data_IF_966061569251
#
_entry.id   IF_966061569251
#
_cell.length_a   1.000
_cell.length_b   1.000
_cell.length_c   1.000
_cell.angle_alpha   90.00
_cell.angle_beta   90.00
_cell.angle_gamma   90.00
#
_symmetry.space_group_name_H-M   'P 1'
#
loop_
_entity.id
_entity.type
_entity.pdbx_description
1 polymer ?
#
# COMPACT_ATOMS: atom_id res chain seq x y z
N UNK A 1 -33.33 18.98 66.82
CA UNK A 1 -31.80 18.76 67.34
C UNK A 1 -31.80 17.37 66.28
N UNK A 2 -30.66 16.90 65.97
CA UNK A 2 -29.92 16.19 65.27
C UNK A 2 -30.19 15.87 63.51
N UNK A 3 -28.79 16.30 63.11
CA UNK A 3 -28.13 16.51 62.51
C UNK A 3 -27.98 14.98 61.55
N UNK A 4 -28.47 15.45 60.19
CA UNK A 4 -27.97 13.92 59.06
C UNK A 4 -27.97 14.62 58.00
N UNK A 5 -26.32 14.83 57.65
CA UNK A 5 -25.74 15.62 56.21
C UNK A 5 -25.84 14.10 55.15
N UNK A 6 -26.59 14.53 53.84
CA UNK A 6 -25.97 13.82 52.63
C UNK A 6 -25.72 14.73 51.42
N UNK A 7 -24.29 14.98 51.13
CA UNK A 7 -23.92 15.26 50.16
C UNK A 7 -24.18 14.70 48.69
N UNK A 8 -25.38 15.02 47.79
CA UNK A 8 -25.31 13.57 46.48
C UNK A 8 -24.97 15.04 45.55
N UNK A 9 -23.54 14.91 45.35
CA UNK A 9 -22.91 15.58 43.51
C UNK A 9 -24.08 14.59 42.79
N UNK A 10 -24.80 15.30 41.94
CA UNK A 10 -25.46 14.69 40.69
C UNK A 10 -24.66 14.78 39.66
N UNK A 11 -23.52 14.58 39.48
CA UNK A 11 -22.38 14.67 38.25
C UNK A 11 -23.38 14.26 36.86
N UNK A 12 -24.17 14.72 36.25
CA UNK A 12 -24.73 14.14 35.58
C UNK A 12 -23.65 13.69 33.84
N UNK A 13 -22.88 12.59 33.77
CA UNK A 13 -22.38 12.62 32.91
C UNK A 13 -22.94 12.69 31.97
N UNK A 14 -22.49 13.86 30.66
CA UNK A 14 -22.06 13.50 29.37
C UNK A 14 -22.20 12.72 28.75
N UNK A 15 -22.63 12.03 27.41
CA UNK A 15 -21.85 10.70 26.72
C UNK A 15 -21.03 11.08 26.16
N UNK A 16 -19.41 11.07 26.34
CA UNK A 16 -18.25 11.03 25.43
C UNK A 16 -19.09 10.24 24.47
N UNK A 17 -19.04 10.50 23.69
CA UNK A 17 -19.14 10.82 21.92
C UNK A 17 -17.35 10.03 21.89
N UNK A 18 -17.66 8.94 21.51
CA UNK A 18 -16.40 7.89 21.47
C UNK A 18 -16.19 8.61 19.69
N UNK A 19 -15.25 9.33 19.78
CA UNK A 19 -14.22 9.56 18.88
C UNK A 19 -14.01 8.35 17.98
N UNK A 20 -14.13 7.81 17.23
CA UNK A 20 -13.77 6.68 16.24
C UNK A 20 -12.50 7.09 15.84
N UNK A 21 -11.67 6.50 16.26
CA UNK A 21 -10.00 7.04 15.99
C UNK A 21 -9.98 6.81 14.31
N UNK A 22 -9.70 8.05 13.84
CA UNK A 22 -9.38 8.77 12.56
C UNK A 22 -8.19 8.36 12.35
N UNK A 23 -8.44 6.64 11.25
CA UNK A 23 -7.39 5.44 11.02
C UNK A 23 -6.67 6.60 9.44
N UNK A 24 -6.64 8.11 9.84
CA UNK A 24 -5.74 8.92 8.83
C UNK A 24 -4.47 9.00 8.89
N UNK A 25 -4.22 9.01 10.06
CA UNK A 25 -2.85 9.32 10.65
C UNK A 25 -1.42 8.44 9.85
N UNK A 26 -1.86 7.60 10.16
CA UNK A 26 -0.94 6.14 9.66
C UNK A 26 -0.09 6.38 8.46
N UNK A 27 -1.14 7.00 7.52
CA UNK A 27 -0.91 7.03 6.01
C UNK A 27 0.01 7.73 5.24
N UNK A 28 1.34 8.71 6.25
CA UNK A 28 2.30 9.55 6.07
C UNK A 28 3.91 8.93 6.26
N UNK A 29 4.11 8.27 7.19
CA UNK A 29 5.28 7.88 7.81
C UNK A 29 6.54 7.09 6.51
N UNK A 30 6.02 6.87 5.24
CA UNK A 30 7.08 6.17 4.59
C UNK A 30 6.96 6.38 3.32
N UNK A 31 5.51 7.17 2.75
CA UNK A 31 5.10 7.09 0.97
C UNK A 31 4.83 5.80 0.67
N UNK A 32 4.23 4.83 1.45
CA UNK A 32 3.98 3.22 0.87
C UNK A 32 2.54 3.54 0.41
N UNK A 33 2.58 3.09 -0.64
CA UNK A 33 1.04 2.31 -1.39
C UNK A 33 0.36 1.60 -0.70
N UNK A 34 -0.74 1.15 -0.13
CA UNK A 34 -1.05 0.55 -0.02
C UNK A 34 -1.90 -0.55 -0.84
N UNK A 35 -1.55 -2.27 -0.34
CA UNK A 35 -3.00 -2.80 -1.02
C UNK A 35 -4.00 -2.53 -0.78
N UNK A 36 -4.80 -2.02 -2.39
CA UNK A 36 -6.12 -2.08 -2.35
C UNK A 36 -7.29 -2.61 -3.45
N UNK A 37 -6.57 -3.46 -3.48
CA UNK A 37 -7.38 -4.76 -4.77
C UNK A 37 -6.96 -5.77 -4.30
N UNK A 38 -8.08 -6.83 -4.11
CA UNK A 38 -7.76 -8.08 -3.46
C UNK A 38 -9.12 -8.84 -2.97
N UNK A 39 -9.33 -10.63 -3.53
CA UNK A 39 -10.39 -10.83 -3.13
C UNK A 39 -10.05 -11.68 -1.82
N UNK A 40 -11.23 -11.84 -0.56
CA UNK A 40 -11.24 -12.51 0.22
C UNK A 40 -11.02 -13.77 -0.06
N UNK A 41 -10.23 -14.64 0.53
CA UNK A 41 -10.02 -16.06 0.33
C UNK A 41 -9.32 -16.48 -0.77
N UNK A 42 -8.89 -15.16 -1.65
CA UNK A 42 -7.75 -15.33 -2.90
C UNK A 42 -6.60 -15.62 -2.30
N UNK A 43 -5.15 -15.77 -2.95
CA UNK A 43 -3.94 -15.38 -2.79
C UNK A 43 -2.95 -14.01 -3.25
N UNK A 44 -3.74 -13.13 -3.53
CA UNK A 44 -3.42 -12.29 -3.99
C UNK A 44 -4.00 -10.52 -3.41
N UNK A 45 -3.28 -9.99 -3.63
CA UNK A 45 -3.42 -8.48 -2.96
C UNK A 45 -2.81 -7.79 -4.21
N UNK A 46 -3.32 -6.87 -4.16
CA UNK A 46 -2.77 -5.94 -5.42
C UNK A 46 -2.83 -4.26 -5.39
N UNK A 47 -1.74 -3.43 -5.00
CA UNK A 47 -1.16 -1.92 -4.76
C UNK A 47 -0.98 -1.29 -6.00
N UNK A 48 -1.38 -0.03 -6.51
CA UNK A 48 -1.18 0.96 -7.07
C UNK A 48 -0.39 1.90 -6.76
N UNK A 49 0.80 2.66 -7.37
CA UNK A 49 0.97 3.88 -7.55
C UNK A 49 1.40 4.64 -8.57
N UNK A 50 1.19 6.26 -8.23
CA UNK A 50 2.03 6.52 -9.15
C UNK A 50 3.25 7.79 -9.27
N UNK A 51 4.27 7.46 -10.21
CA UNK A 51 5.40 8.23 -9.60
C UNK A 51 5.95 8.61 -10.59
N UNK A 52 6.95 10.23 -10.83
CA UNK A 52 7.33 10.87 -12.04
C UNK A 52 8.17 9.88 -12.30
N UNK A 53 7.95 10.27 -14.08
CA UNK A 53 8.36 9.34 -15.08
C UNK A 53 10.04 10.01 -15.74
N UNK A 54 11.36 9.21 -15.66
CA UNK A 54 12.30 9.40 -15.94
C UNK A 54 13.01 8.24 -16.42
N UNK A 55 13.55 8.46 -17.83
CA UNK A 55 14.17 7.46 -18.72
C UNK A 55 14.90 7.20 -18.07
N UNK A 56 15.31 5.65 -18.27
CA UNK A 56 15.84 5.26 -18.05
C UNK A 56 16.37 4.56 -16.03
N UNK A 57 14.95 5.18 -15.53
CA UNK A 57 14.96 4.85 -14.43
C UNK A 57 14.87 3.21 -13.92
N UNK A 58 15.33 2.67 -12.77
CA UNK A 58 14.99 1.60 -11.88
C UNK A 58 14.27 1.89 -10.90
N UNK A 59 13.43 1.33 -10.66
CA UNK A 59 12.18 1.16 -9.68
C UNK A 59 12.55 -0.33 -9.08
N UNK A 60 12.79 0.06 -7.56
CA UNK A 60 12.66 -1.05 -6.60
C UNK A 60 11.58 -1.03 -5.66
N UNK A 61 10.63 -1.72 -5.76
CA UNK A 61 9.20 -2.16 -4.59
C UNK A 61 9.93 -3.05 -3.76
N UNK A 62 9.74 -2.53 -2.42
CA UNK A 62 9.77 -3.44 -0.89
C UNK A 62 8.50 -3.01 -0.08
N UNK A 63 7.92 -4.27 0.18
CA UNK A 63 6.75 -4.64 1.02
C UNK A 63 7.64 -3.98 2.38
N UNK A 64 6.38 -3.06 3.37
CA UNK A 64 6.82 -2.58 4.40
C UNK A 64 5.54 -3.00 4.80
N UNK A 65 5.91 -3.06 6.71
CA UNK A 65 5.01 -2.37 7.67
C UNK A 65 5.06 -1.19 7.60
N UNK A 66 3.56 -0.67 7.53
CA UNK A 66 3.35 0.93 7.95
C UNK A 66 3.11 1.57 8.79
N UNK A 67 3.13 1.15 9.77
CA UNK A 67 2.95 1.40 11.28
C UNK A 67 4.45 1.84 11.73
N UNK A 68 5.68 0.95 11.25
CA UNK A 68 7.50 1.19 11.41
C UNK A 68 7.88 1.51 10.70
N UNK A 69 7.66 1.30 9.02
CA UNK A 69 8.34 1.75 8.07
C UNK A 69 9.22 1.03 7.74
N UNK A 70 9.59 0.02 8.24
CA UNK A 70 10.55 -1.07 7.93
C UNK A 70 10.50 -2.21 6.74
N UNK A 71 11.03 -2.73 6.05
CA UNK A 71 11.24 -3.93 5.24
C UNK A 71 10.06 -5.09 6.05
N UNK A 72 8.97 -5.04 5.85
CA UNK A 72 9.05 -6.59 5.82
C UNK A 72 9.22 -7.87 5.93
N UNK A 73 9.92 -8.74 6.67
CA UNK A 73 10.72 -9.71 6.74
C UNK A 73 10.10 -11.13 6.68
N UNK A 74 8.91 -11.29 6.90
CA UNK A 74 7.99 -12.48 7.35
C UNK A 74 7.31 -13.10 6.21
N UNK A 75 7.59 -14.19 5.67
CA UNK A 75 6.82 -15.11 4.73
C UNK A 75 5.80 -15.26 4.03
N UNK A 76 5.12 -14.49 5.13
CA UNK A 76 3.47 -14.72 5.20
C UNK A 76 2.53 -13.97 3.79
N UNK A 77 3.75 -12.85 3.26
CA UNK A 77 3.49 -12.49 1.68
C UNK A 77 4.60 -12.25 1.56
N UNK A 78 4.51 -12.16 -0.06
CA UNK A 78 6.00 -11.65 -0.67
C UNK A 78 5.57 -11.27 -2.32
N UNK A 79 6.30 -10.44 -2.59
CA UNK A 79 5.79 -10.13 -4.30
C UNK A 79 6.10 -11.07 -4.99
N UNK A 80 4.76 -11.14 -5.97
CA UNK A 80 4.62 -12.22 -6.88
C UNK A 80 5.20 -11.26 -8.51
N UNK A 81 4.48 -10.47 -8.71
CA UNK A 81 4.21 -9.27 -9.79
C UNK A 81 4.65 -7.90 -9.71
N UNK A 82 5.46 -7.54 -10.29
CA UNK A 82 5.86 -6.02 -10.37
C UNK A 82 5.32 -5.27 -11.87
N UNK A 83 4.52 -5.00 -12.24
CA UNK A 83 4.24 -4.20 -13.53
C UNK A 83 4.37 -2.15 -13.73
N UNK A 84 5.40 -2.15 -14.27
CA UNK A 84 5.54 -0.57 -14.46
C UNK A 84 5.04 0.15 -16.00
N UNK A 85 4.49 0.92 -16.28
CA UNK A 85 4.21 1.15 -17.04
C UNK A 85 3.88 2.77 -17.59
N UNK A 86 4.52 3.69 -18.31
CA UNK A 86 4.12 4.96 -18.33
C UNK A 86 3.17 5.36 -19.34
N UNK A 87 2.42 6.10 -18.27
CA UNK A 87 1.15 6.08 -19.17
C UNK A 87 1.10 8.04 -18.96
N UNK A 88 1.41 8.79 -20.19
CA UNK A 88 1.07 10.04 -20.46
C UNK A 88 -0.15 10.41 -21.78
N UNK A 89 -0.99 11.52 -21.33
CA UNK A 89 -1.42 12.25 -22.38
C UNK A 89 -1.12 12.35 -23.65
N UNK A 90 0.42 12.34 -23.33
CA UNK A 90 0.69 13.52 -24.63
C UNK A 90 1.46 12.06 -25.44
N UNK A 91 1.99 10.81 -25.49
CA UNK A 91 1.88 10.27 -26.02
C UNK A 91 0.93 10.04 -27.70
N UNK A 92 1.87 9.77 -28.33
CA UNK A 92 0.61 8.99 -29.55
C UNK A 92 0.16 7.95 -29.69
N UNK A 93 -0.97 7.43 -28.79
CA UNK A 93 -1.09 6.12 -28.90
C UNK A 93 -0.85 5.62 -30.08
N UNK A 94 -0.20 4.57 -30.32
CA UNK A 94 -0.01 3.69 -31.38
C UNK A 94 -0.77 2.31 -30.69
N UNK A 95 -1.77 1.69 -31.16
CA UNK A 95 -2.24 0.58 -31.04
C UNK A 95 -1.71 -0.45 -31.92
N UNK A 96 -0.66 -0.20 -32.66
CA UNK A 96 0.16 -1.61 -33.09
C UNK A 96 1.58 -1.56 -32.07
N UNK A 97 1.57 -0.49 -31.89
CA UNK A 97 2.90 -0.66 -30.75
C UNK A 97 2.74 -0.78 -29.03
N UNK A 98 1.15 -0.62 -28.86
CA UNK A 98 0.98 -0.92 -27.66
C UNK A 98 1.39 0.08 -25.95
N UNK A 99 1.02 0.03 -25.07
CA UNK A 99 1.17 0.88 -24.33
C UNK A 99 2.97 0.50 -23.99
N UNK A 100 3.85 1.18 -23.38
CA UNK A 100 5.56 0.41 -23.08
C UNK A 100 4.61 -0.28 -21.55
N UNK A 101 5.32 -1.18 -21.44
CA UNK A 101 5.32 -1.71 -20.05
C UNK A 101 6.25 -2.34 -19.62
N UNK A 102 6.98 -2.64 -18.78
CA UNK A 102 8.36 -3.30 -18.36
C UNK A 102 7.23 -4.38 -16.86
N UNK A 103 8.06 -5.60 -16.74
CA UNK A 103 6.88 -6.60 -15.65
C UNK A 103 8.23 -7.31 -15.42
N UNK A 104 8.65 -7.62 -14.15
CA UNK A 104 9.48 -8.55 -13.75
C UNK A 104 8.49 -9.50 -12.39
N UNK A 105 8.73 -10.97 -12.85
CA UNK A 105 8.32 -11.86 -11.85
C UNK A 105 9.09 -11.93 -10.52
N UNK A 106 8.87 -11.59 -9.59
CA UNK A 106 9.47 -11.70 -8.21
C UNK A 106 9.54 -13.01 -7.73
N UNK A 107 10.89 -13.73 -7.40
CA UNK A 107 11.54 -14.97 -7.03
C UNK A 107 10.53 -15.18 -5.67
N UNK A 108 9.96 -16.42 -5.57
CA UNK A 108 9.27 -16.71 -5.00
C UNK A 108 9.65 -16.62 -3.32
N UNK A 109 8.96 -16.36 -2.51
CA UNK A 109 9.53 -15.34 -0.84
C UNK A 109 10.13 -14.12 -0.95
N UNK A 110 10.29 -13.06 -2.20
CA UNK A 110 11.21 -12.04 -2.04
C UNK A 110 10.16 -11.15 -1.79
N UNK A 111 10.37 -10.07 -0.77
CA UNK A 111 9.60 -8.96 -0.27
C UNK A 111 10.06 -7.70 -1.37
N UNK A 112 11.39 -7.68 -1.84
CA UNK A 112 11.84 -6.67 -2.28
C UNK A 112 12.66 -7.05 -3.91
N UNK A 113 11.91 -6.02 -4.71
CA UNK A 113 12.19 -6.40 -6.30
C UNK A 113 12.75 -5.28 -6.92
N UNK A 114 13.11 -5.53 -7.95
CA UNK A 114 13.76 -4.37 -8.56
C UNK A 114 13.44 -4.68 -10.06
N UNK A 115 12.93 -3.22 -10.85
CA UNK A 115 13.40 -3.23 -12.63
C UNK A 115 13.80 -2.38 -13.36
N UNK A 116 14.27 -2.79 -14.60
CA UNK A 116 14.18 -1.42 -15.31
C UNK A 116 12.56 -0.94 -15.61
N UNK A 117 12.21 0.36 -15.20
CA UNK A 117 11.01 0.33 -16.40
C UNK A 117 11.22 1.92 -17.65
N UNK A 118 10.35 0.93 -19.11
CA UNK A 118 10.05 1.19 -19.87
C UNK A 118 9.73 2.08 -19.89
N UNK A 119 10.44 3.91 -19.78
CA UNK A 119 9.83 4.88 -20.08
C UNK A 119 10.10 5.59 -21.42
N UNK A 120 9.39 5.73 -22.14
CA UNK A 120 9.81 6.98 -23.28
C UNK A 120 9.59 7.99 -23.01
N UNK A 121 10.59 8.83 -23.87
CA UNK A 121 11.43 9.85 -23.28
C UNK A 121 9.69 10.97 -23.73
N UNK A 122 9.84 11.82 -22.81
CA UNK A 122 8.41 12.97 -22.71
C UNK A 122 7.46 12.45 -21.91
N UNK A 123 7.56 11.36 -21.60
CA UNK A 123 6.51 11.07 -20.04
C UNK A 123 6.91 11.54 -18.85
N UNK A 124 5.68 12.11 -18.81
CA UNK A 124 5.42 12.67 -17.21
C UNK A 124 4.84 12.21 -15.96
N UNK A 125 4.50 10.59 -16.53
CA UNK A 125 4.20 9.94 -15.04
C UNK A 125 4.06 8.19 -15.36
N UNK A 126 4.69 7.32 -14.71
CA UNK A 126 4.92 5.99 -14.40
C UNK A 126 4.15 5.37 -13.52
N UNK A 127 2.73 4.74 -14.33
CA UNK A 127 1.97 3.59 -13.30
C UNK A 127 2.86 2.72 -12.71
N UNK A 128 2.44 1.98 -11.40
CA UNK A 128 2.84 0.72 -11.22
C UNK A 128 1.52 -0.08 -10.52
N UNK A 129 1.75 -1.36 -10.60
CA UNK A 129 1.32 -2.13 -10.19
C UNK A 129 1.53 -3.09 -9.44
N UNK A 130 1.48 -3.56 -8.42
CA UNK A 130 2.12 -4.55 -7.11
C UNK A 130 1.23 -5.50 -7.45
N UNK A 131 1.62 -6.50 -7.18
CA UNK A 131 0.68 -8.00 -6.90
C UNK A 131 1.35 -8.71 -5.88
N UNK A 132 0.96 -8.49 -4.64
CA UNK A 132 1.58 -9.07 -3.87
C UNK A 132 1.08 -10.75 -3.11
N UNK A 133 1.43 -11.74 -3.06
CA UNK A 133 0.77 -13.23 -3.00
C UNK A 133 1.36 -13.24 -1.50
N UNK A 134 0.51 -14.24 -0.86
CA UNK A 134 0.05 -14.39 0.44
C UNK A 134 -0.49 -16.01 0.82
N UNK A 135 -0.13 -16.97 1.52
CA UNK A 135 -1.45 -17.80 1.99
C UNK A 135 -2.53 -17.55 2.25
N UNK A 136 -3.48 -18.05 1.27
CA UNK A 136 -4.82 -17.90 1.20
C UNK A 136 -4.99 -18.33 2.96
N UNK A 137 -5.96 -17.83 4.11
CA UNK A 137 -6.17 -17.68 5.18
C UNK A 137 -7.25 -17.50 6.27
N UNK A 138 -7.21 -17.02 7.04
CA UNK A 138 -8.57 -16.31 7.66
C UNK A 138 -8.75 -15.04 7.42
N UNK A 139 -9.66 -14.29 7.99
CA UNK A 139 -10.20 -12.86 7.58
C UNK A 139 -9.16 -12.18 8.62
N UNK A 140 -8.25 -12.51 9.51
CA UNK A 140 -7.24 -11.97 10.08
C UNK A 140 -6.19 -11.75 9.21
N UNK A 141 -5.65 -13.04 8.28
CA UNK A 141 -4.25 -12.53 7.59
C UNK A 141 -4.35 -11.78 6.48
N UNK A 142 -5.56 -12.01 5.84
CA UNK A 142 -6.43 -10.90 4.57
C UNK A 142 -6.03 -9.09 5.11
N UNK A 143 -7.11 -8.90 6.48
CA UNK A 143 -7.14 -7.55 7.24
C UNK A 143 -5.10 -7.59 7.28
N UNK A 144 -4.79 -8.55 7.61
CA UNK A 144 -2.98 -7.92 8.34
C UNK A 144 -2.63 -7.58 7.03
N UNK A 145 -2.59 -7.53 5.65
CA UNK A 145 -1.83 -7.35 4.56
C UNK A 145 -2.65 -6.01 4.33
N UNK A 146 -4.06 -5.46 4.18
CA UNK A 146 -4.33 -4.21 3.74
C UNK A 146 -4.59 -3.12 4.82
N UNK A 147 -4.55 -3.32 6.40
CA UNK A 147 -4.03 -2.60 7.23
C UNK A 147 -2.88 -2.31 7.56
N UNK A 148 -1.53 -3.34 7.64
CA UNK A 148 -0.76 -3.62 8.04
C UNK A 148 0.26 -2.94 7.13
N UNK A 149 0.26 -3.97 6.06
CA UNK A 149 1.47 -3.53 4.67
C UNK A 149 1.20 -2.65 3.68
N UNK A 150 2.51 -2.03 3.25
CA UNK A 150 1.87 -1.84 2.03
C UNK A 150 3.25 -1.81 1.00
N UNK A 151 3.79 -0.96 -0.29
CA UNK A 151 4.72 -1.13 -1.00
C UNK A 151 5.22 0.25 -0.92
N UNK A 152 6.51 0.10 -0.58
CA UNK A 152 7.31 2.05 -0.89
C UNK A 152 8.16 1.85 -2.26
N UNK A 153 7.93 2.33 -3.15
CA UNK A 153 8.44 2.69 -4.42
C UNK A 153 9.84 3.18 -3.91
N UNK A 154 11.18 2.79 -4.50
CA UNK A 154 12.45 4.10 -4.42
C UNK A 154 13.05 3.86 -6.08
N UNK A 155 13.09 4.92 -6.76
CA UNK A 155 13.98 5.31 -7.70
C UNK A 155 15.32 5.44 -7.65
N UNK A 156 16.29 4.39 -8.72
CA UNK A 156 17.66 4.67 -8.75
C UNK A 156 18.15 5.14 -10.74
#
# INVERSE_FOLDING_TARGET
MQILTLANLLAVALPLAAAAPTNSHVQRACNAARFNSGVYYSFYAEGSASLKATVGQTITATIVDLATCTPYTDTSIFLDTVIGSAFDLDFTYDPAQGIPASSVQANNGTNTVSFAAAVPNGSQHLSLTVTGRFTPGNLANFQFVFNKLGVVYSVA
#
